data_IF_005611262987
#
_entry.id   IF_005611262987
#
_cell.length_a   1.000
_cell.length_b   1.000
_cell.length_c   1.000
_cell.angle_alpha   90.00
_cell.angle_beta   90.00
_cell.angle_gamma   90.00
#
_symmetry.space_group_name_H-M   'P 1'
#
loop_
_entity.id
_entity.type
_entity.pdbx_description
1 polymer ?
#
# COMPACT_ATOMS: atom_id res chain seq x y z
N UNK A 1 13.62 48.21 -8.53
CA UNK A 1 14.01 46.41 -8.41
C UNK A 1 14.80 46.64 -9.95
N UNK A 2 15.76 45.45 -9.87
CA UNK A 2 16.52 45.23 -11.32
C UNK A 2 15.77 44.33 -12.37
N UNK A 3 15.90 44.29 -13.39
CA UNK A 3 15.65 43.36 -14.16
C UNK A 3 15.64 41.95 -13.86
N UNK A 4 17.40 41.93 -13.87
CA UNK A 4 17.57 40.86 -13.29
C UNK A 4 17.63 39.92 -11.81
N UNK A 5 17.29 41.01 -11.12
CA UNK A 5 16.70 40.80 -9.50
C UNK A 5 15.37 39.70 -9.73
N UNK A 6 14.59 40.42 -10.63
CA UNK A 6 13.31 39.92 -10.92
C UNK A 6 13.14 38.60 -11.56
N UNK A 7 13.86 38.50 -12.94
CA UNK A 7 14.17 37.35 -13.43
C UNK A 7 14.71 35.91 -12.69
N UNK A 8 15.70 36.32 -11.17
CA UNK A 8 16.05 35.13 -10.39
C UNK A 8 14.83 34.87 -9.30
N UNK A 9 14.31 36.15 -9.08
CA UNK A 9 12.83 35.30 -7.91
C UNK A 9 12.55 34.89 -9.23
N UNK A 10 12.22 35.02 -10.29
CA UNK A 10 10.99 34.02 -11.09
C UNK A 10 11.60 33.07 -11.08
N UNK A 11 12.78 32.86 -11.37
CA UNK A 11 13.32 31.29 -11.59
C UNK A 11 13.13 30.37 -10.10
N UNK A 12 13.31 31.11 -9.20
CA UNK A 12 13.60 30.63 -8.00
C UNK A 12 12.17 29.87 -7.38
N UNK A 13 10.76 30.51 -8.22
CA UNK A 13 9.57 30.97 -7.47
C UNK A 13 9.06 29.56 -8.33
N UNK A 14 9.65 29.55 -9.71
CA UNK A 14 9.65 28.23 -10.99
C UNK A 14 9.88 26.90 -9.98
N UNK A 15 10.99 27.11 -9.61
CA UNK A 15 12.17 25.75 -9.66
C UNK A 15 11.03 25.46 -8.14
N UNK A 16 10.56 26.28 -7.30
CA UNK A 16 9.66 25.64 -6.10
C UNK A 16 8.35 25.22 -6.35
N UNK A 17 8.08 25.69 -6.85
CA UNK A 17 6.02 25.40 -7.39
C UNK A 17 6.48 24.01 -8.24
N UNK A 18 7.86 23.99 -9.36
CA UNK A 18 7.73 22.60 -9.68
C UNK A 18 8.28 21.35 -8.58
N UNK A 19 9.01 21.67 -7.68
CA UNK A 19 9.21 21.13 -6.64
C UNK A 19 8.23 20.54 -5.70
N UNK A 20 7.40 21.50 -5.28
CA UNK A 20 5.81 21.30 -5.11
C UNK A 20 4.69 20.18 -5.60
N UNK A 21 4.76 20.31 -7.13
CA UNK A 21 4.10 19.80 -8.12
C UNK A 21 4.55 18.25 -8.05
N UNK A 22 5.87 17.81 -7.98
CA UNK A 22 6.55 16.63 -7.87
C UNK A 22 6.43 15.87 -6.81
N UNK A 23 6.47 16.89 -5.30
CA UNK A 23 6.46 16.03 -4.33
C UNK A 23 4.86 16.01 -4.51
N UNK A 24 3.52 16.45 -4.67
CA UNK A 24 2.03 16.05 -4.75
C UNK A 24 1.94 14.97 -5.58
N UNK A 25 2.72 14.75 -7.00
CA UNK A 25 2.28 13.64 -7.81
C UNK A 25 2.85 12.39 -7.12
N UNK A 26 4.03 12.61 -6.55
CA UNK A 26 4.63 10.93 -5.30
C UNK A 26 3.69 10.84 -4.53
N UNK A 27 3.11 12.07 -3.67
CA UNK A 27 2.57 11.42 -2.72
C UNK A 27 1.01 10.71 -2.90
N UNK A 28 1.05 10.87 -4.44
CA UNK A 28 -0.80 10.99 -4.76
C UNK A 28 -0.21 9.11 -5.53
N UNK A 29 0.83 9.08 -6.37
CA UNK A 29 1.41 7.86 -6.80
C UNK A 29 1.42 6.77 -5.21
N UNK A 30 2.16 7.21 -4.44
CA UNK A 30 2.16 6.52 -3.67
C UNK A 30 0.88 5.90 -2.81
N UNK A 31 0.04 6.65 -2.44
CA UNK A 31 -1.19 6.47 -2.02
C UNK A 31 -2.14 5.87 -3.15
N UNK A 32 -2.35 5.52 -4.83
CA UNK A 32 -3.09 5.02 -5.21
C UNK A 32 -2.70 3.56 -5.18
N UNK A 33 -0.56 3.47 -5.54
CA UNK A 33 -0.11 2.06 -4.70
C UNK A 33 -0.65 1.26 -3.79
N UNK A 34 -0.37 1.86 -2.69
CA UNK A 34 -0.91 1.47 -1.47
C UNK A 34 -2.26 1.13 -1.11
N UNK A 35 -3.43 1.83 -2.04
CA UNK A 35 -4.53 1.72 -1.56
C UNK A 35 -4.82 -0.03 -2.78
N UNK A 36 -3.84 0.35 -3.93
CA UNK A 36 -3.86 -0.95 -4.62
C UNK A 36 -3.17 -1.88 -4.21
N UNK A 37 -2.30 -2.25 -3.40
CA UNK A 37 -1.92 -3.36 -2.88
C UNK A 37 -2.84 -3.64 -1.79
N UNK A 38 -3.52 -2.97 -0.98
CA UNK A 38 -4.44 -3.34 -0.13
C UNK A 38 -5.49 -4.06 -0.86
N UNK A 39 -6.18 -3.62 -1.97
CA UNK A 39 -6.62 -4.07 -2.87
C UNK A 39 -6.71 -5.47 -2.93
N UNK A 40 -5.66 -5.85 -3.63
CA UNK A 40 -5.09 -7.39 -3.49
C UNK A 40 -4.40 -8.19 -2.56
N UNK A 41 -4.53 -7.73 -1.59
CA UNK A 41 -3.77 -8.35 -0.55
C UNK A 41 -4.17 -9.61 -0.46
N UNK A 42 -5.13 -9.99 -0.26
CA UNK A 42 -5.78 -11.37 -0.57
C UNK A 42 -5.76 -12.28 -1.17
N UNK A 43 -5.55 -11.65 -2.13
CA UNK A 43 -5.42 -12.44 -3.69
C UNK A 43 -3.92 -13.01 -3.99
N UNK A 44 -2.95 -11.60 -3.31
CA UNK A 44 -1.54 -11.84 -3.20
C UNK A 44 -1.06 -13.43 -2.13
N UNK A 45 -1.99 -13.02 -1.48
CA UNK A 45 -1.71 -14.58 -0.36
C UNK A 45 -2.14 -15.70 -0.87
N UNK A 46 -3.43 -15.79 -1.39
CA UNK A 46 -3.93 -16.74 -2.20
C UNK A 46 -3.21 -17.23 -3.27
N UNK A 47 -2.37 -16.33 -4.01
CA UNK A 47 -1.27 -16.68 -5.01
C UNK A 47 -0.48 -17.40 -4.67
N UNK A 48 0.07 -17.18 -3.12
CA UNK A 48 1.64 -17.24 -2.79
C UNK A 48 1.38 -18.62 -1.92
N UNK A 49 0.28 -19.14 -1.05
CA UNK A 49 -0.29 -20.61 -0.74
C UNK A 49 -0.54 -21.39 -2.00
N UNK A 50 -0.98 -20.99 -3.04
CA UNK A 50 -1.00 -21.94 -4.03
C UNK A 50 -0.38 -22.18 -4.86
N UNK A 51 1.05 -21.36 -4.75
CA UNK A 51 1.99 -21.25 -5.63
C UNK A 51 3.08 -22.19 -5.12
N UNK A 52 2.90 -22.57 -3.44
CA UNK A 52 3.60 -23.63 -2.53
C UNK A 52 3.58 -24.63 -2.54
N UNK A 53 2.08 -24.81 -3.00
CA UNK A 53 1.54 -26.56 -2.95
C UNK A 53 2.18 -26.89 -4.27
N UNK A 54 2.04 -26.13 -5.17
CA UNK A 54 2.50 -26.24 -6.85
C UNK A 54 4.04 -26.81 -6.75
N UNK A 55 4.86 -25.95 -6.28
CA UNK A 55 6.25 -26.29 -6.35
C UNK A 55 6.90 -27.37 -5.44
N UNK A 56 6.24 -27.87 -4.74
CA UNK A 56 6.50 -29.31 -4.17
C UNK A 56 6.28 -30.30 -5.03
N UNK A 57 5.38 -30.30 -5.40
CA UNK A 57 4.74 -31.12 -7.03
C UNK A 57 5.67 -31.07 -8.30
N UNK A 58 6.31 -29.67 -8.59
CA UNK A 58 7.28 -28.95 -9.56
C UNK A 58 8.84 -29.79 -9.26
N UNK A 59 9.13 -29.97 -8.03
CA UNK A 59 10.52 -30.63 -7.37
C UNK A 59 10.80 -31.93 -8.23
N UNK A 60 9.91 -32.47 -8.75
CA UNK A 60 10.45 -34.00 -8.81
C UNK A 60 10.06 -34.14 -10.78
N UNK A 61 9.92 -32.98 -11.34
CA UNK A 61 10.25 -32.74 -12.96
C UNK A 61 11.64 -32.42 -12.80
N UNK A 62 12.91 -32.57 -12.54
CA UNK A 62 14.14 -32.20 -12.78
C UNK A 62 15.00 -32.62 -14.16
N UNK A 63 14.22 -32.91 -15.29
CA UNK A 63 14.73 -33.48 -16.37
C UNK A 63 14.27 -32.70 -17.79
N UNK A 64 14.32 -31.79 -17.74
CA UNK A 64 14.13 -31.05 -18.84
C UNK A 64 14.48 -29.33 -19.39
N UNK A 65 15.60 -29.41 -19.91
CA UNK A 65 16.05 -28.03 -19.71
C UNK A 65 15.35 -26.95 -20.32
N UNK A 66 14.44 -26.66 -20.83
CA UNK A 66 13.70 -25.24 -21.14
C UNK A 66 12.81 -25.35 -20.12
N UNK A 67 12.25 -26.46 -18.98
CA UNK A 67 11.30 -26.07 -17.92
C UNK A 67 12.35 -25.52 -16.57
N UNK A 68 13.68 -25.38 -16.86
CA UNK A 68 14.46 -24.96 -15.75
C UNK A 68 14.36 -23.43 -15.79
N UNK A 69 14.11 -23.47 -17.06
CA UNK A 69 13.32 -21.24 -17.25
C UNK A 69 12.86 -21.19 -17.04
N UNK A 70 11.83 -21.62 -16.62
CA UNK A 70 10.01 -21.51 -16.49
C UNK A 70 9.90 -21.63 -14.78
N UNK A 71 10.79 -22.44 -14.68
CA UNK A 71 10.86 -22.69 -12.46
C UNK A 71 11.98 -21.56 -11.88
N UNK A 72 12.48 -21.37 -12.91
CA UNK A 72 13.07 -20.00 -11.96
C UNK A 72 12.67 -18.84 -12.23
N UNK A 73 11.82 -18.74 -13.04
CA UNK A 73 10.76 -17.44 -13.24
C UNK A 73 10.09 -17.49 -12.28
N UNK A 74 8.97 -18.68 -12.10
CA UNK A 74 8.24 -19.14 -10.97
C UNK A 74 9.16 -18.45 -9.49
N UNK A 75 9.86 -19.59 -9.74
CA UNK A 75 10.31 -19.37 -8.06
C UNK A 75 11.02 -18.01 -7.52
N UNK A 76 11.52 -16.83 -9.03
CA UNK A 76 11.61 -15.65 -8.07
C UNK A 76 10.40 -14.68 -8.39
N UNK A 77 9.30 -15.27 -9.27
CA UNK A 77 7.70 -14.26 -8.61
C UNK A 77 7.42 -14.78 -7.65
N UNK A 78 7.76 -15.77 -6.93
CA UNK A 78 6.98 -16.28 -5.70
C UNK A 78 8.10 -15.46 -4.22
N UNK A 79 9.22 -15.53 -5.14
CA UNK A 79 10.15 -14.73 -3.71
C UNK A 79 9.55 -13.20 -3.42
N UNK A 80 9.49 -13.22 -4.88
CA UNK A 80 8.81 -11.29 -4.93
C UNK A 80 7.33 -11.53 -4.32
N UNK A 81 6.56 -11.77 -4.07
CA UNK A 81 5.45 -11.54 -3.75
C UNK A 81 5.33 -11.92 -2.14
N UNK A 82 6.57 -13.30 -1.59
CA UNK A 82 6.70 -13.29 -0.03
C UNK A 82 6.94 -12.08 0.52
N UNK A 83 8.01 -11.38 -0.63
CA UNK A 83 8.70 -10.31 0.17
C UNK A 83 7.70 -8.90 -0.09
N UNK A 84 7.07 -9.19 -0.51
CA UNK A 84 5.90 -7.90 -1.00
C UNK A 84 4.79 -8.23 0.21
N UNK A 85 4.63 -9.15 0.90
CA UNK A 85 3.41 -9.94 1.83
C UNK A 85 3.84 -9.56 2.69
N UNK A 86 4.77 -9.78 3.15
CA UNK A 86 5.44 -9.83 4.45
C UNK A 86 6.14 -8.35 4.53
N UNK A 87 6.53 -7.28 3.48
CA UNK A 87 6.67 -6.18 3.85
C UNK A 87 5.24 -5.24 4.21
N UNK A 88 4.02 -6.02 3.40
CA UNK A 88 2.58 -4.84 4.22
C UNK A 88 2.38 -5.50 5.02
N UNK A 89 2.89 -6.91 5.68
CA UNK A 89 2.28 -7.59 7.17
C UNK A 89 2.82 -6.69 8.60
N UNK A 90 4.27 -6.46 7.98
CA UNK A 90 5.11 -5.45 9.11
C UNK A 90 4.66 -3.79 9.09
N UNK A 91 4.26 -3.33 7.99
CA UNK A 91 4.04 -2.04 7.99
C UNK A 91 2.27 -1.83 8.59
N UNK A 92 1.08 -2.82 8.47
CA UNK A 92 -0.04 -2.86 9.19
C UNK A 92 0.26 -3.03 10.70
N UNK A 93 1.22 -4.30 10.68
CA UNK A 93 1.36 -4.01 12.32
C UNK A 93 1.77 -2.92 13.07
N UNK A 94 2.73 -2.56 12.30
CA UNK A 94 3.44 -1.17 13.20
C UNK A 94 1.69 0.00 12.94
N UNK A 95 1.03 -0.05 12.19
CA UNK A 95 0.39 0.91 12.12
C UNK A 95 -0.91 0.43 13.16
N UNK A 96 -1.62 -0.71 13.35
CA UNK A 96 -2.44 -1.40 14.04
C UNK A 96 -1.77 -0.98 15.72
N UNK A 97 -0.54 -1.06 15.93
CA UNK A 97 0.19 -0.81 17.57
C UNK A 97 0.03 0.79 17.56
N UNK A 98 0.31 1.65 16.94
CA UNK A 98 0.50 3.40 16.71
C UNK A 98 -1.27 3.86 16.65
N UNK A 99 -1.94 3.08 16.05
CA UNK A 99 -3.48 3.31 16.67
C UNK A 99 -4.17 3.07 17.70
N UNK A 100 -3.40 2.01 18.30
CA UNK A 100 -3.70 1.64 20.19
C UNK A 100 -3.27 2.68 20.11
N UNK A 101 -1.71 2.54 20.33
CA UNK A 101 -0.84 3.76 21.29
C UNK A 101 -1.53 5.31 21.37
N UNK A 102 -2.13 5.56 20.80
CA UNK A 102 -3.15 6.93 20.41
C UNK A 102 -4.28 7.06 20.56
N UNK A 103 -4.98 5.47 21.29
CA UNK A 103 -6.46 5.61 21.63
C UNK A 103 -7.45 5.08 20.52
N UNK A 104 -6.84 4.98 19.02
CA UNK A 104 -7.56 5.11 18.38
C UNK A 104 -8.18 4.17 17.93
N UNK A 105 -7.82 2.74 18.05
CA UNK A 105 -8.01 1.27 17.46
C UNK A 105 -9.17 1.23 16.24
N UNK A 106 -9.75 1.61 16.81
CA UNK A 106 -10.84 2.49 14.93
C UNK A 106 -10.60 2.55 13.71
N UNK A 107 -9.74 3.01 13.66
CA UNK A 107 -9.12 3.95 12.61
C UNK A 107 -8.65 2.59 11.72
N UNK A 108 -7.79 2.09 12.50
CA UNK A 108 -7.04 0.44 11.80
C UNK A 108 -8.18 -0.06 11.76
N UNK A 109 -9.18 -0.77 12.83
CA UNK A 109 -10.04 -1.65 12.52
C UNK A 109 -11.00 -1.26 10.72
N UNK A 110 -10.71 0.17 10.39
CA UNK A 110 -11.52 0.46 9.02
C UNK A 110 -10.63 -0.78 8.29
N UNK A 111 -9.41 -0.22 7.64
CA UNK A 111 -8.27 -0.82 6.74
C UNK A 111 -8.52 -2.59 7.20
N UNK A 112 -8.67 -3.23 8.12
CA UNK A 112 -8.99 -4.64 8.24
C UNK A 112 -10.32 -5.10 7.74
N UNK A 113 -11.28 -4.60 8.08
CA UNK A 113 -12.33 -4.82 7.52
C UNK A 113 -12.49 -4.52 6.23
N UNK A 114 -12.20 -3.61 5.52
CA UNK A 114 -12.37 -3.30 4.26
C UNK A 114 -11.38 -4.06 3.00
N UNK A 115 -10.76 -4.68 3.65
CA UNK A 115 -9.43 -5.13 2.78
C UNK A 115 -8.57 -6.51 3.53
N UNK A 116 -8.78 -6.99 4.99
CA UNK A 116 -8.12 -8.06 5.24
C UNK A 116 -9.20 -9.10 5.43
N UNK A 117 -10.38 -8.74 5.18
CA UNK A 117 -11.28 -9.67 6.32
C UNK A 117 -11.73 -10.81 4.82
N UNK A 118 -11.40 -11.58 4.65
CA UNK A 118 -11.62 -12.56 3.68
C UNK A 118 -13.38 -12.73 3.94
N UNK A 119 -14.38 -12.61 4.78
CA UNK A 119 -15.41 -12.57 4.51
C UNK A 119 -16.57 -12.20 4.31
N UNK A 120 -15.64 -10.89 4.03
CA UNK A 120 -16.20 -9.69 3.54
C UNK A 120 -15.55 -9.28 1.81
N UNK A 121 -14.84 -10.25 1.47
CA UNK A 121 -13.86 -9.87 0.20
C UNK A 121 -15.11 -9.71 -1.25
N UNK A 122 -16.02 -10.03 -1.09
CA UNK A 122 -17.67 -10.47 -2.07
C UNK A 122 -18.86 -8.92 -1.89
N UNK A 123 -18.42 -8.49 -1.12
CA UNK A 123 -19.78 -7.65 -0.62
C UNK A 123 -19.49 -6.56 -1.73
N UNK A 124 -20.40 -5.78 -1.95
CA UNK A 124 -19.85 -4.50 -2.81
C UNK A 124 -19.67 -3.39 -1.67
N UNK A 125 -19.03 -2.52 -2.63
CA UNK A 125 -17.96 -1.31 -1.56
C UNK A 125 -19.29 -0.54 -0.80
N UNK A 126 -20.08 -0.46 -1.40
CA UNK A 126 -21.00 1.06 -0.64
C UNK A 126 -21.86 0.18 0.47
N UNK A 127 -22.19 -1.08 0.53
CA UNK A 127 -23.03 -1.79 1.18
C UNK A 127 -21.92 -2.28 2.84
N UNK A 128 -20.39 -2.75 1.67
CA UNK A 128 -18.89 -2.92 3.10
C UNK A 128 -19.08 -1.34 3.53
N UNK A 129 -19.04 -0.31 2.86
CA UNK A 129 -18.88 0.69 4.12
C UNK A 129 -19.76 0.96 5.21
N UNK A 130 -21.18 0.91 4.40
CA UNK A 130 -22.47 1.29 5.04
C UNK A 130 -22.36 -0.11 6.54
N UNK A 131 -22.20 -0.97 6.49
CA UNK A 131 -21.99 -2.17 7.98
C UNK A 131 -21.09 -1.91 8.46
N UNK A 132 -19.86 -1.58 8.10
CA UNK A 132 -18.42 -0.60 9.14
C UNK A 132 -18.95 0.70 9.60
N UNK A 133 -19.75 1.17 8.99
CA UNK A 133 -19.75 2.85 9.45
C UNK A 133 -21.03 1.98 10.81
N UNK A 134 -21.98 1.45 10.34
CA UNK A 134 -23.10 0.79 11.92
C UNK A 134 -22.00 0.19 12.56
N UNK A 135 -21.36 -0.75 12.47
CA UNK A 135 -20.55 -1.51 13.43
C UNK A 135 -19.28 -0.99 14.27
N UNK A 136 -18.88 0.38 13.91
CA UNK A 136 -17.98 1.32 14.25
C UNK A 136 -18.77 2.36 15.27
N UNK A 137 -20.47 2.51 14.99
CA UNK A 137 -21.17 3.26 15.42
C UNK A 137 -20.88 4.98 14.65
N UNK A 138 -20.21 4.92 13.92
CA UNK A 138 -19.89 6.19 13.16
C UNK A 138 -20.70 6.56 11.61
N UNK A 139 -20.46 7.81 11.34
CA UNK A 139 -20.63 8.13 9.77
C UNK A 139 -20.29 7.33 8.45
N UNK A 140 -20.51 7.16 7.52
CA UNK A 140 -20.15 6.89 6.29
C UNK A 140 -18.81 7.79 6.06
N UNK A 141 -18.83 8.97 6.29
CA UNK A 141 -18.10 9.99 5.59
C UNK A 141 -17.04 9.81 6.41
N UNK A 142 -16.88 9.67 7.67
CA UNK A 142 -16.05 9.25 8.62
C UNK A 142 -15.25 7.94 8.35
N UNK A 143 -15.62 6.78 8.02
CA UNK A 143 -15.19 5.56 7.24
C UNK A 143 -14.25 5.72 6.36
N UNK A 144 -14.74 6.24 5.46
CA UNK A 144 -14.25 6.73 3.99
C UNK A 144 -12.62 8.06 4.54
N UNK A 145 -12.52 8.98 5.69
CA UNK A 145 -11.84 9.58 6.05
C UNK A 145 -10.74 9.36 6.69
N UNK A 146 -11.09 8.00 7.74
CA UNK A 146 -10.09 7.13 8.19
C UNK A 146 -9.67 6.25 7.51
N UNK A 147 -9.98 5.56 6.56
CA UNK A 147 -10.02 4.98 5.14
C UNK A 147 -8.45 5.51 4.66
N UNK A 148 -8.68 7.26 4.08
CA UNK A 148 -7.38 8.02 3.68
C UNK A 148 -6.89 8.21 4.47
N UNK A 149 -6.96 8.69 5.50
CA UNK A 149 -5.76 8.60 6.86
C UNK A 149 -4.84 7.23 6.89
N UNK A 150 -5.31 6.26 7.15
CA UNK A 150 -4.47 5.24 7.37
C UNK A 150 -4.23 4.97 5.76
N UNK A 151 -4.72 4.80 5.35
CA UNK A 151 -3.71 4.54 3.56
C UNK A 151 -2.13 5.54 3.55
N UNK A 152 -3.21 7.05 3.93
CA UNK A 152 -1.64 7.45 3.89
C UNK A 152 -0.61 7.22 4.94
N UNK A 153 -0.89 6.85 6.10
CA UNK A 153 0.18 6.64 7.17
C UNK A 153 1.00 5.20 6.49
N UNK A 154 0.16 4.18 5.91
CA UNK A 154 0.61 3.06 5.33
C UNK A 154 1.39 2.99 4.75
N UNK A 155 1.40 3.97 3.67
CA UNK A 155 2.01 4.71 2.30
C UNK A 155 3.66 5.18 2.92
N UNK A 156 3.26 5.83 3.66
CA UNK A 156 4.84 5.91 4.47
C UNK A 156 5.52 5.00 4.57
N UNK A 157 5.13 4.33 5.96
CA UNK A 157 5.02 3.00 6.40
C UNK A 157 6.25 1.83 5.09
N UNK A 158 5.37 1.74 3.85
CA UNK A 158 6.08 0.89 2.68
C UNK A 158 7.04 1.38 1.98
N UNK A 159 6.46 2.74 1.50
CA UNK A 159 7.51 3.18 0.61
C UNK A 159 8.95 4.14 1.07
N UNK A 160 8.92 4.19 2.67
CA UNK A 160 9.63 5.04 3.22
C UNK A 160 9.37 6.54 3.29
N UNK A 161 10.91 6.61 4.18
CA UNK A 161 10.62 8.65 4.32
C UNK A 161 11.31 8.95 3.10
N UNK A 162 11.48 8.31 1.70
CA UNK A 162 12.27 9.16 0.42
C UNK A 162 11.42 10.47 -0.12
N UNK A 163 10.11 10.61 0.71
CA UNK A 163 9.08 12.00 0.46
C UNK A 163 9.46 13.07 1.54
N UNK A 164 10.51 12.68 2.60
CA UNK A 164 11.21 13.66 3.59
C UNK A 164 12.52 13.84 3.52
N UNK A 165 12.95 14.52 2.37
CA UNK A 165 14.12 14.98 1.93
C UNK A 165 14.32 16.24 2.96
N UNK A 166 14.70 16.14 4.17
CA UNK A 166 15.50 16.65 5.02
C UNK A 166 16.38 17.84 3.90
N UNK A 167 16.27 19.00 3.66
CA UNK A 167 17.09 19.74 2.83
C UNK A 167 17.93 19.83 4.16
N UNK A 168 19.20 19.57 4.27
CA UNK A 168 20.62 19.85 4.58
C UNK A 168 20.86 20.94 3.62
#
# INVERSE_FOLDING_TARGET
MNIQELARAAAVEAVRLQRNEERQRIKRSRFQNTELLLKNYLSLLEHYENAKDKASDIMDLDDLGMDEVIVKAIKRSRIRTAIMINQIDVCLEILRLRMSAKGQPEKYEVIQRLYLDEARRHMERVDLVKTIAQELSCGEKTVYRWKNEMVTELSVLIFGVDGLRIDV
#
